data_IF_165063332340
#
_entry.id   IF_165063332340
#
_cell.length_a   1.000
_cell.length_b   1.000
_cell.length_c   1.000
_cell.angle_alpha   90.00
_cell.angle_beta   90.00
_cell.angle_gamma   90.00
#
_symmetry.space_group_name_H-M   'P 1'
#
loop_
_entity.id
_entity.type
_entity.pdbx_description
1 polymer ?
#
# COMPACT_ATOMS: atom_id res chain seq x y z
N UNK A 1 13.67 -12.62 -5.79
CA UNK A 1 12.48 -11.88 -4.28
C UNK A 1 11.53 -11.35 -5.67
N UNK A 2 10.16 -11.98 -5.24
CA UNK A 2 9.41 -11.02 -5.88
C UNK A 2 9.04 -10.20 -4.96
N UNK A 3 8.79 -8.40 -4.71
CA UNK A 3 9.10 -7.64 -4.32
C UNK A 3 8.30 -6.73 -4.67
N UNK A 4 7.02 -5.70 -4.31
CA UNK A 4 6.40 -4.62 -4.41
C UNK A 4 6.09 -3.99 -2.99
N UNK A 5 6.12 -2.50 -3.58
CA UNK A 5 6.42 -1.30 -2.15
C UNK A 5 4.98 -0.88 -2.29
N UNK A 6 4.24 -1.02 -1.47
CA UNK A 6 2.76 -0.68 -1.31
C UNK A 6 2.68 0.46 -1.13
N UNK A 7 3.48 1.62 -0.82
CA UNK A 7 3.30 3.22 -1.20
C UNK A 7 2.80 3.49 -2.26
N UNK A 8 3.10 2.16 -3.29
CA UNK A 8 2.97 2.30 -5.29
C UNK A 8 1.26 2.37 -4.76
N UNK A 9 0.53 1.50 -3.98
CA UNK A 9 -0.68 0.90 -4.39
C UNK A 9 -1.85 1.41 -3.49
N UNK A 10 -1.00 2.04 -1.80
CA UNK A 10 -2.46 2.12 -1.08
C UNK A 10 -1.52 3.97 -0.56
N UNK A 11 -2.91 4.36 -0.41
CA UNK A 11 -2.89 6.09 0.59
C UNK A 11 -3.56 5.93 1.75
N UNK A 12 -3.10 6.61 2.59
CA UNK A 12 -3.94 6.95 4.11
C UNK A 12 -5.02 8.12 4.40
N UNK A 13 -5.96 7.66 3.91
CA UNK A 13 -7.03 9.46 3.95
C UNK A 13 -7.78 9.23 5.28
N UNK A 14 -6.97 9.96 6.08
CA UNK A 14 -8.09 10.42 7.84
C UNK A 14 -7.82 9.23 7.89
N UNK A 15 -6.68 8.43 8.41
CA UNK A 15 -6.69 7.72 9.26
C UNK A 15 -7.11 5.73 8.30
N UNK A 16 -7.77 5.98 7.44
CA UNK A 16 -7.98 4.88 6.52
C UNK A 16 -7.19 4.62 5.08
N UNK A 17 -7.05 3.35 4.86
CA UNK A 17 -6.13 2.75 4.09
C UNK A 17 -6.96 2.88 2.92
N UNK A 18 -6.44 3.03 1.75
CA UNK A 18 -7.47 3.06 0.52
C UNK A 18 -6.72 2.83 -0.70
N UNK A 19 -6.87 2.01 -1.91
CA UNK A 19 -6.12 1.85 -2.68
C UNK A 19 -5.86 2.94 -3.58
N UNK A 20 -4.54 3.48 -3.51
CA UNK A 20 -4.97 4.92 -4.99
C UNK A 20 -2.82 4.55 -5.41
N UNK A 21 -3.01 4.91 -6.94
CA UNK A 21 -1.17 4.95 -7.39
C UNK A 21 -0.45 5.88 -6.91
N UNK A 22 0.79 5.62 -6.17
CA UNK A 22 1.64 6.51 -5.37
C UNK A 22 1.15 7.13 -4.18
N UNK A 23 0.62 6.40 -3.63
CA UNK A 23 0.18 6.67 -2.88
C UNK A 23 0.46 7.11 -1.32
N UNK A 24 1.48 6.34 -0.79
CA UNK A 24 2.64 6.90 -0.08
C UNK A 24 1.77 6.80 1.67
N UNK A 25 0.93 5.44 1.91
CA UNK A 25 0.54 4.93 2.98
C UNK A 25 1.40 5.39 4.27
N UNK A 26 2.62 4.53 3.97
CA UNK A 26 3.91 4.55 5.15
C UNK A 26 4.01 5.45 5.82
N UNK A 27 3.88 6.17 5.17
CA UNK A 27 4.27 7.72 5.51
C UNK A 27 3.80 8.10 7.29
N UNK A 28 2.31 7.57 7.52
CA UNK A 28 1.31 8.07 8.10
C UNK A 28 1.34 6.54 8.89
N UNK A 29 1.43 5.88 8.93
CA UNK A 29 1.03 4.12 8.85
C UNK A 29 1.72 3.10 9.45
N UNK A 30 1.12 2.66 11.41
CA UNK A 30 2.30 2.30 11.45
C UNK A 30 1.96 0.90 12.28
N UNK A 31 3.00 -0.03 12.47
CA UNK A 31 2.80 -1.54 13.13
C UNK A 31 2.26 -2.06 12.37
N UNK A 32 2.73 -2.33 11.09
CA UNK A 32 2.16 -3.09 9.62
C UNK A 32 2.01 -4.67 10.03
N UNK A 33 1.00 -5.57 10.01
CA UNK A 33 1.47 -6.98 10.19
C UNK A 33 1.08 -7.49 8.58
N UNK A 34 1.22 -8.51 8.28
CA UNK A 34 0.89 -9.59 6.66
C UNK A 34 0.66 -10.58 7.56
N UNK A 35 -1.20 -11.49 6.99
CA UNK A 35 -1.05 -12.77 7.38
C UNK A 35 -1.83 -13.05 6.01
N UNK A 36 -2.07 -14.59 5.96
CA UNK A 36 -2.68 -15.19 5.29
C UNK A 36 -4.27 -15.65 6.45
N UNK A 37 -4.72 -15.46 5.42
CA UNK A 37 -6.50 -16.00 6.56
C UNK A 37 -6.69 -17.69 6.28
N UNK A 38 -6.63 -18.58 6.84
CA UNK A 38 -5.75 -19.60 6.60
C UNK A 38 -7.31 -20.43 5.82
N UNK A 39 -8.65 -20.30 6.10
CA UNK A 39 -9.74 -20.60 5.18
C UNK A 39 -9.91 -20.27 3.65
N UNK A 40 -9.71 -19.02 3.41
CA UNK A 40 -10.11 -18.73 2.43
C UNK A 40 -8.74 -18.21 1.52
N UNK A 41 -7.52 -18.67 2.27
CA UNK A 41 -6.21 -18.25 1.58
C UNK A 41 -5.75 -16.29 1.26
N UNK A 42 -6.71 -15.97 2.12
CA UNK A 42 -6.70 -14.26 1.06
C UNK A 42 -5.40 -13.43 1.87
N UNK A 43 -5.15 -12.94 1.62
CA UNK A 43 -4.11 -11.89 2.21
C UNK A 43 -4.74 -10.51 2.40
N UNK A 44 -4.50 -10.59 3.91
CA UNK A 44 -4.77 -9.52 4.68
C UNK A 44 -3.55 -8.41 5.36
N UNK A 45 -3.37 -7.01 4.96
CA UNK A 45 -2.25 -6.38 6.10
C UNK A 45 -3.35 -5.45 7.24
N UNK A 46 -2.63 -5.64 8.17
CA UNK A 46 -3.18 -4.60 9.17
C UNK A 46 -2.19 -3.93 9.62
N UNK A 47 -2.42 -2.51 9.93
CA UNK A 47 -1.36 -1.45 10.11
C UNK A 47 -2.13 -0.58 10.70
N UNK A 48 -2.02 0.68 12.09
CA UNK A 48 -2.07 1.66 12.52
C UNK A 48 -2.02 2.44 11.93
N UNK A 49 -3.03 3.58 11.97
CA UNK A 49 -2.79 4.49 10.67
C UNK A 49 -3.02 5.95 11.29
N UNK A 50 -2.37 6.85 11.14
CA UNK A 50 -2.61 8.51 11.96
C UNK A 50 -4.31 9.24 11.49
N UNK A 51 -4.91 9.21 11.67
CA UNK A 51 -6.00 10.13 11.52
C UNK A 51 -5.88 11.53 11.35
N UNK A 52 -5.11 12.24 11.76
CA UNK A 52 -4.83 14.24 11.64
C UNK A 52 -5.33 14.65 12.61
N UNK A 53 -6.14 14.59 13.17
CA UNK A 53 -7.55 15.00 14.19
C UNK A 53 -6.90 15.48 15.47
N UNK A 54 -5.89 14.31 16.49
CA UNK A 54 -5.22 14.34 17.50
C UNK A 54 -3.67 13.45 17.61
N UNK A 55 -2.98 13.78 18.65
CA UNK A 55 -1.52 13.09 18.55
C UNK A 55 -1.91 11.48 18.89
N UNK A 56 -2.93 11.28 19.17
CA UNK A 56 -3.06 9.72 19.28
C UNK A 56 -4.30 8.94 19.31
N UNK A 57 -4.68 9.30 17.93
CA UNK A 57 -5.67 8.93 17.06
C UNK A 57 -5.24 8.14 16.32
N UNK A 58 -4.60 7.04 16.58
CA UNK A 58 -4.57 5.65 15.93
C UNK A 58 -5.47 5.04 15.06
N UNK A 59 -5.90 4.82 13.83
CA UNK A 59 -7.26 3.95 13.63
C UNK A 59 -6.93 2.90 12.98
N UNK A 60 -7.36 1.47 13.54
CA UNK A 60 -6.85 -0.10 13.29
C UNK A 60 -7.38 -0.19 11.55
N UNK A 61 -6.55 -0.30 10.91
CA UNK A 61 -7.01 -0.73 9.32
C UNK A 61 -6.62 -2.31 9.07
N UNK A 62 -7.97 -2.90 8.26
CA UNK A 62 -7.58 -4.67 8.25
C UNK A 62 -8.02 -4.18 6.11
N UNK A 63 -6.86 -4.06 5.28
CA UNK A 63 -7.19 -4.63 3.83
C UNK A 63 -6.79 -5.74 3.02
N UNK A 64 -7.79 -6.09 2.23
CA UNK A 64 -7.60 -6.96 1.32
C UNK A 64 -6.41 -7.04 0.21
N UNK A 65 -5.45 -7.65 0.83
CA UNK A 65 -4.25 -7.15 -0.30
C UNK A 65 -4.85 -7.55 -1.54
N UNK A 66 -5.38 -8.89 -1.81
CA UNK A 66 -5.94 -9.45 -3.45
C UNK A 66 -6.69 -8.70 -4.13
N UNK A 67 -7.66 -8.14 -3.68
CA UNK A 67 -8.77 -6.62 -4.16
C UNK A 67 -7.36 -5.60 -5.04
N UNK A 68 -6.50 -5.68 -4.99
CA UNK A 68 -5.65 -4.35 -5.33
C UNK A 68 -4.31 -4.74 -6.17
N UNK A 69 -3.72 -5.78 -5.64
CA UNK A 69 -1.96 -6.95 -5.78
C UNK A 69 -2.51 -7.93 -7.02
N UNK A 70 -1.76 -7.81 -7.97
CA UNK A 70 -2.13 -9.01 -8.67
C UNK A 70 -0.44 -9.32 -9.24
N UNK A 71 -1.13 -10.50 -10.36
CA UNK A 71 0.43 -10.36 -10.59
C UNK A 71 0.68 -11.03 -12.10
N UNK A 72 1.85 -9.96 -12.49
CA UNK A 72 1.95 -9.19 -13.94
C UNK A 72 2.89 -9.76 -14.48
N UNK A 73 3.23 -10.61 -15.40
CA UNK A 73 4.16 -11.36 -16.11
C UNK A 73 5.46 -11.92 -14.73
N UNK A 74 4.38 -12.20 -14.06
CA UNK A 74 5.27 -13.09 -12.97
C UNK A 74 5.79 -12.27 -11.78
N UNK A 75 5.47 -11.16 -12.03
CA UNK A 75 5.72 -9.80 -10.74
C UNK A 75 4.78 -9.81 -10.25
N UNK A 76 4.16 -9.50 -8.84
CA UNK A 76 3.54 -8.67 -7.87
C UNK A 76 3.56 -6.99 -8.56
N UNK A 77 2.73 -6.43 -8.76
CA UNK A 77 1.68 -5.28 -9.20
C UNK A 77 0.48 -4.88 -8.63
N UNK A 78 0.09 -3.49 -8.76
CA UNK A 78 -1.11 -2.58 -8.42
C UNK A 78 -1.01 -1.81 -9.49
N UNK A 79 -2.17 -1.65 -9.92
CA UNK A 79 -2.63 -0.76 -10.91
C UNK A 79 -1.79 -1.10 -12.24
N UNK A 80 -1.53 -2.10 -12.41
CA UNK A 80 -0.96 -2.42 -13.86
C UNK A 80 0.28 -2.12 -13.59
N UNK A 81 0.89 -1.56 -12.39
CA UNK A 81 2.56 -1.31 -12.06
C UNK A 81 3.21 -2.02 -11.38
N UNK A 82 4.69 -3.12 -12.07
CA UNK A 82 5.61 -3.33 -11.06
C UNK A 82 6.66 -2.45 -10.12
N UNK A 83 7.30 -2.94 -9.55
CA UNK A 83 8.51 -2.21 -8.35
C UNK A 83 9.43 -1.77 -9.52
N UNK A 84 9.73 -1.97 -10.70
CA UNK A 84 10.69 -2.03 -11.53
C UNK A 84 9.77 -0.95 -13.00
N UNK A 85 8.44 -0.59 -12.68
CA UNK A 85 8.12 0.43 -13.92
C UNK A 85 7.28 1.60 -13.14
N UNK A 86 8.02 1.80 -11.95
CA UNK A 86 8.21 3.23 -10.91
C UNK A 86 8.38 4.22 -11.76
N UNK A 87 7.14 5.16 -12.29
CA UNK A 87 7.57 6.45 -12.99
C UNK A 87 8.43 7.02 -12.10
N UNK A 88 9.53 7.15 -12.40
CA UNK A 88 10.50 8.03 -11.74
C UNK A 88 9.99 9.80 -11.49
N UNK A 89 10.11 9.82 -10.08
CA UNK A 89 9.38 11.72 -9.83
C UNK A 89 10.32 12.23 -10.67
N UNK A 90 9.33 12.76 -11.64
CA UNK A 90 10.15 13.52 -12.75
C UNK A 90 11.38 14.16 -13.12
N UNK A 91 12.67 13.63 -13.76
CA UNK A 91 13.65 14.45 -13.74
C UNK A 91 12.99 15.83 -14.28
N UNK A 92 13.69 16.82 -13.15
CA UNK A 92 13.49 17.87 -13.26
C UNK A 92 13.96 18.56 -14.73
N UNK A 93 13.12 19.07 -15.70
CA UNK A 93 12.75 19.55 -16.93
C UNK A 93 14.48 20.59 -16.67
N UNK A 94 15.42 20.04 -16.82
CA UNK A 94 16.44 21.11 -17.44
C UNK A 94 16.44 22.28 -18.95
N UNK A 95 15.55 22.59 -18.95
CA UNK A 95 15.52 23.64 -19.57
C UNK A 95 15.72 25.12 -19.32
#
# INVERSE_FOLDING_TARGET
MLNLDLDMCFVNVDGNIKPRMLGGFSSKCYDCSHYAQQTTRTHFLQCWCDAGHDKDHLVENRINMDEVISVKNGFLSCFGITNFECPLPGDPDDS
#
